data_IF_597592689479
#
_entry.id   IF_597592689479
#
_cell.length_a   1.000
_cell.length_b   1.000
_cell.length_c   1.000
_cell.angle_alpha   90.00
_cell.angle_beta   90.00
_cell.angle_gamma   90.00
#
_symmetry.space_group_name_H-M   'P 1'
#
loop_
_entity.id
_entity.type
_entity.pdbx_description
1 polymer ?
#
# COMPACT_ATOMS: atom_id res chain seq x y z
N UNK A 1 -21.63 17.19 12.49
CA UNK A 1 -20.71 17.49 11.74
C UNK A 1 -21.88 18.31 10.24
N UNK A 2 -21.85 19.15 10.46
CA UNK A 2 -22.93 20.55 9.06
C UNK A 2 -22.15 19.80 8.02
N UNK A 3 -22.66 18.97 7.10
CA UNK A 3 -22.23 19.07 5.83
C UNK A 3 -21.70 20.12 5.00
N UNK A 4 -20.18 20.39 4.86
CA UNK A 4 -19.50 21.33 4.35
C UNK A 4 -19.62 21.04 2.70
N UNK A 5 -20.08 19.86 1.98
CA UNK A 5 -20.02 19.86 0.82
C UNK A 5 -21.60 18.75 0.89
N UNK A 6 -22.78 19.24 0.17
CA UNK A 6 -24.17 18.70 -0.02
C UNK A 6 -23.55 17.37 -0.12
N UNK A 7 -23.44 17.16 -1.45
CA UNK A 7 -22.80 15.86 -1.90
C UNK A 7 -21.84 14.46 -1.62
N UNK A 8 -20.64 15.19 -0.88
CA UNK A 8 -20.15 14.65 -0.49
C UNK A 8 -19.58 14.16 1.20
N UNK A 9 -20.06 13.29 1.78
CA UNK A 9 -19.91 12.96 2.99
C UNK A 9 -18.64 12.05 3.02
N UNK A 10 -17.87 12.60 4.33
CA UNK A 10 -16.25 12.55 4.31
C UNK A 10 -16.25 10.95 5.14
N UNK A 11 -15.41 10.05 4.97
CA UNK A 11 -15.00 9.33 5.96
C UNK A 11 -14.31 9.81 6.78
N UNK A 12 -14.89 9.64 8.31
CA UNK A 12 -14.74 10.36 9.18
C UNK A 12 -13.11 10.25 9.61
N UNK A 13 -12.56 9.64 9.77
CA UNK A 13 -11.56 9.07 10.06
C UNK A 13 -10.00 9.74 8.93
N UNK A 14 -10.64 10.02 7.60
CA UNK A 14 -9.99 10.82 6.35
C UNK A 14 -9.76 12.48 6.43
N UNK A 15 -10.35 12.85 7.37
CA UNK A 15 -10.30 13.75 7.52
C UNK A 15 -8.64 14.55 8.08
N UNK A 16 -8.32 15.14 7.05
CA UNK A 16 -7.12 15.97 7.61
C UNK A 16 -6.94 17.76 6.99
N UNK A 17 -6.22 18.44 7.51
CA UNK A 17 -5.69 19.53 7.58
C UNK A 17 -4.62 19.69 7.29
N UNK A 18 -4.07 20.70 6.34
CA UNK A 18 -2.55 21.14 5.66
C UNK A 18 -2.63 22.40 5.28
N UNK A 19 -1.89 23.83 6.24
CA UNK A 19 -1.67 25.19 6.14
C UNK A 19 -3.43 25.61 5.67
N UNK A 20 -3.92 25.16 6.65
CA UNK A 20 -5.84 26.14 6.00
C UNK A 20 -6.31 24.86 5.46
N UNK A 21 -5.67 24.11 4.65
CA UNK A 21 -6.06 23.43 3.36
C UNK A 21 -6.81 22.18 3.89
N UNK A 22 -8.35 21.89 3.97
CA UNK A 22 -8.83 20.40 4.40
C UNK A 22 -9.14 19.21 3.13
N UNK A 23 -8.36 18.19 3.60
CA UNK A 23 -8.40 16.53 2.62
C UNK A 23 -9.59 15.65 3.26
N UNK A 24 -9.84 15.06 2.46
CA UNK A 24 -10.76 14.16 3.04
C UNK A 24 -11.29 13.01 1.90
N UNK A 25 -11.57 12.18 2.15
CA UNK A 25 -11.76 11.07 1.63
C UNK A 25 -13.59 10.73 1.29
N UNK A 26 -14.06 10.67 0.34
CA UNK A 26 -15.82 10.60 0.29
C UNK A 26 -15.83 9.68 -0.69
N UNK A 27 -17.20 9.06 -0.29
CA UNK A 27 -18.03 8.21 -1.75
C UNK A 27 -18.81 8.99 -2.49
N UNK A 28 -17.91 8.10 -4.04
CA UNK A 28 -19.38 9.05 -4.60
C UNK A 28 -19.94 7.84 -5.70
N UNK A 29 -20.76 7.63 -5.75
CA UNK A 29 -22.06 6.90 -6.38
C UNK A 29 -20.93 5.26 -5.38
N UNK A 30 -20.15 4.55 -6.79
CA UNK A 30 -19.45 3.40 -6.72
C UNK A 30 -18.05 3.31 -5.96
N UNK A 31 -17.44 4.64 -6.20
CA UNK A 31 -16.33 5.05 -6.68
C UNK A 31 -15.74 5.88 -5.57
N UNK A 32 -14.28 5.93 -4.70
CA UNK A 32 -14.44 6.42 -3.39
C UNK A 32 -13.09 7.96 -4.19
N UNK A 33 -13.15 8.72 -3.73
CA UNK A 33 -13.27 10.17 -4.18
C UNK A 33 -12.38 10.93 -3.10
N UNK A 34 -10.79 11.46 -3.81
CA UNK A 34 -10.13 12.69 -2.30
C UNK A 34 -11.13 13.95 -2.59
N UNK A 35 -11.69 14.41 -1.77
CA UNK A 35 -11.55 16.24 -1.85
C UNK A 35 -11.15 17.10 -1.06
N UNK A 36 -10.43 17.97 -1.78
CA UNK A 36 -9.86 19.24 -1.52
C UNK A 36 -10.19 20.99 -0.93
N UNK A 37 -10.72 21.25 0.04
CA UNK A 37 -10.66 22.22 -0.21
C UNK A 37 -9.45 23.33 0.76
N UNK A 38 -9.99 24.40 0.13
CA UNK A 38 -8.93 25.72 0.53
C UNK A 38 -7.76 26.19 -0.05
N UNK A 39 -7.88 25.18 -1.49
CA UNK A 39 -6.65 25.36 -2.50
C UNK A 39 -5.83 24.02 -3.18
N UNK A 40 -4.86 24.44 -3.56
CA UNK A 40 -4.18 23.71 -4.41
C UNK A 40 -3.12 23.35 -3.51
N UNK A 41 -2.99 21.54 -3.51
CA UNK A 41 -1.60 20.84 -3.13
C UNK A 41 -0.69 19.96 -4.29
N UNK A 42 -1.14 20.67 -5.36
CA UNK A 42 -0.82 19.65 -6.57
C UNK A 42 -1.33 18.46 -7.13
N UNK A 43 -2.71 18.09 -6.45
CA UNK A 43 -3.58 16.88 -6.58
C UNK A 43 -3.79 16.96 -8.11
N UNK A 44 -3.62 16.28 -9.07
CA UNK A 44 -4.44 15.60 -10.47
C UNK A 44 -6.25 16.05 -9.82
N UNK A 45 -7.14 16.57 -10.37
CA UNK A 45 -8.56 16.22 -10.18
C UNK A 45 -9.29 17.68 -11.18
N UNK A 46 -10.76 17.69 -10.80
CA UNK A 46 -11.51 18.31 -11.51
C UNK A 46 -11.83 19.10 -10.23
N UNK A 47 -11.49 20.89 -10.48
CA UNK A 47 -12.18 22.00 -9.83
C UNK A 47 -13.46 22.22 -9.66
N UNK A 48 -13.83 22.56 -9.02
CA UNK A 48 -15.53 22.22 -8.52
C UNK A 48 -15.97 23.08 -7.45
N UNK A 49 -17.20 23.93 -7.66
CA UNK A 49 -17.74 24.76 -6.23
C UNK A 49 -19.04 24.20 -5.91
N UNK A 50 -19.22 24.56 -5.00
CA UNK A 50 -20.98 24.50 -4.07
C UNK A 50 -20.88 25.32 -3.13
N UNK A 51 -22.01 25.84 -3.04
CA UNK A 51 -22.26 26.97 -2.14
C UNK A 51 -21.43 28.17 -1.32
N UNK A 52 -20.54 28.04 -2.85
CA UNK A 52 -19.40 29.20 -2.47
C UNK A 52 -18.04 28.78 -2.09
N UNK A 53 -18.55 27.30 -2.07
CA UNK A 53 -17.01 26.45 -1.20
C UNK A 53 -16.47 25.83 -2.81
N UNK A 54 -15.15 26.32 -3.01
CA UNK A 54 -14.35 25.53 -3.93
C UNK A 54 -13.55 24.58 -3.40
N UNK A 55 -13.30 23.49 -4.18
CA UNK A 55 -12.79 22.28 -4.25
C UNK A 55 -12.22 21.49 -4.84
N UNK A 56 -11.37 20.83 -5.27
CA UNK A 56 -10.88 20.13 -5.92
C UNK A 56 -11.17 18.20 -5.74
N UNK A 57 -11.60 17.97 -6.71
CA UNK A 57 -12.30 16.33 -6.82
C UNK A 57 -10.70 15.50 -7.25
N UNK A 58 -10.66 15.09 -6.60
CA UNK A 58 -9.33 14.12 -7.11
C UNK A 58 -9.37 12.65 -6.93
N UNK A 59 -9.42 11.68 -8.08
CA UNK A 59 -9.52 10.34 -8.48
C UNK A 59 -8.64 9.59 -8.02
N UNK A 60 -8.94 8.37 -7.88
CA UNK A 60 -7.63 7.78 -6.45
C UNK A 60 -6.65 7.13 -7.75
N UNK A 61 -5.43 7.77 -8.28
CA UNK A 61 -4.69 7.63 -8.90
C UNK A 61 -3.54 7.09 -8.22
N UNK A 62 -2.74 6.59 -8.70
CA UNK A 62 -1.09 6.95 -8.52
C UNK A 62 -0.49 8.08 -8.42
N UNK A 63 -0.66 8.75 -9.38
CA UNK A 63 -0.23 10.19 -9.18
C UNK A 63 -0.16 11.07 -7.81
N UNK A 64 -1.97 10.77 -7.51
CA UNK A 64 -2.72 11.31 -6.34
C UNK A 64 -2.06 10.21 -5.18
N UNK A 65 -2.00 8.98 -5.30
CA UNK A 65 -1.30 8.39 -4.20
C UNK A 65 -0.18 8.49 -3.87
N UNK A 66 0.60 9.06 -4.56
CA UNK A 66 1.92 9.62 -4.30
C UNK A 66 2.14 10.94 -3.79
N UNK A 67 1.67 11.98 -4.15
CA UNK A 67 1.21 13.10 -3.51
C UNK A 67 0.64 12.88 -2.07
N UNK A 68 -0.45 11.74 -1.75
CA UNK A 68 -0.76 11.51 -0.74
C UNK A 68 0.58 11.37 0.56
N UNK A 69 1.45 10.36 -0.02
CA UNK A 69 2.53 9.97 0.85
C UNK A 69 3.39 10.89 0.92
N UNK A 70 3.30 11.82 -0.07
CA UNK A 70 4.61 13.21 0.49
C UNK A 70 3.98 14.13 1.18
N UNK A 71 3.10 14.08 1.35
CA UNK A 71 1.91 14.92 2.32
C UNK A 71 1.43 14.75 3.75
N UNK A 72 0.60 13.20 3.74
CA UNK A 72 0.76 12.07 4.98
C UNK A 72 1.75 10.76 4.67
N UNK A 73 2.79 10.94 5.74
CA UNK A 73 4.02 9.76 5.63
C UNK A 73 3.26 8.79 6.51
N UNK A 74 1.99 8.69 7.13
CA UNK A 74 1.36 7.63 7.36
C UNK A 74 0.94 6.60 6.41
N UNK A 75 1.00 6.83 5.28
CA UNK A 75 0.34 6.79 4.07
C UNK A 75 1.16 5.82 3.16
N UNK A 76 2.64 6.33 3.61
CA UNK A 76 3.73 5.42 2.83
C UNK A 76 4.23 4.10 3.55
N UNK A 77 4.61 3.42 2.82
CA UNK A 77 5.07 2.20 3.59
C UNK A 77 6.59 2.07 4.42
N UNK A 78 6.50 1.54 5.87
CA UNK A 78 7.95 2.00 6.62
C UNK A 78 8.47 1.04 6.45
N UNK A 79 9.74 0.61 6.89
CA UNK A 79 10.32 -0.47 7.12
C UNK A 79 10.28 -0.81 8.36
N UNK A 80 9.55 -2.23 8.66
CA UNK A 80 8.62 -2.95 9.86
C UNK A 80 9.32 -4.27 10.67
N UNK A 81 10.87 -4.62 9.84
CA UNK A 81 11.16 -6.16 10.50
C UNK A 81 12.05 -5.48 11.86
N UNK A 82 12.30 -4.15 12.44
CA UNK A 82 12.29 -3.85 13.65
C UNK A 82 11.42 -3.92 14.82
N UNK A 83 10.40 -4.27 14.38
CA UNK A 83 9.00 -4.89 14.92
C UNK A 83 9.07 -5.81 15.44
N UNK A 84 8.76 -6.33 17.07
CA UNK A 84 8.67 -7.42 17.78
C UNK A 84 7.15 -8.52 16.56
N UNK A 85 6.62 -7.90 16.53
CA UNK A 85 5.47 -8.90 15.48
C UNK A 85 5.08 -8.10 14.39
N UNK A 86 5.45 -8.32 13.21
CA UNK A 86 4.95 -8.63 12.04
C UNK A 86 4.00 -9.32 11.17
N UNK A 87 3.17 -9.32 10.66
CA UNK A 87 2.08 -10.20 9.87
C UNK A 87 1.73 -9.91 7.93
N UNK A 88 2.16 -10.81 7.30
CA UNK A 88 1.50 -10.60 5.96
C UNK A 88 0.24 -10.74 5.95
N UNK A 89 -0.22 -9.96 5.18
CA UNK A 89 -1.92 -9.53 4.75
C UNK A 89 -1.86 -9.20 3.20
N UNK A 90 -1.42 -10.09 2.09
CA UNK A 90 -1.37 -10.06 0.96
C UNK A 90 -2.86 -10.21 0.65
N UNK A 91 -3.46 -8.88 -0.34
CA UNK A 91 -4.51 -8.67 -0.75
C UNK A 91 -4.66 -8.84 -2.65
N UNK A 92 -4.85 -9.87 -3.19
CA UNK A 92 -4.84 -10.10 -4.36
C UNK A 92 -6.30 -9.48 -5.24
N UNK A 93 -7.01 -9.04 -4.42
CA UNK A 93 -8.16 -8.38 -5.14
C UNK A 93 -8.75 -6.76 -4.56
N UNK A 94 -7.56 -6.04 -3.82
CA UNK A 94 -7.47 -4.59 -3.28
C UNK A 94 -8.49 -4.44 -2.20
N UNK A 95 -9.23 -5.14 -1.69
CA UNK A 95 -10.97 -5.16 -1.25
C UNK A 95 -10.62 -5.67 -0.08
N UNK A 96 -9.49 -5.96 0.83
CA UNK A 96 -9.24 -6.88 2.13
C UNK A 96 -8.88 -5.65 2.89
N UNK A 97 -7.65 -4.70 2.67
CA UNK A 97 -7.18 -4.21 3.67
C UNK A 97 -7.60 -3.19 4.67
N UNK A 98 -9.31 -2.67 4.50
CA UNK A 98 -10.05 -2.27 5.93
C UNK A 98 -10.26 -3.43 6.70
N UNK A 99 -10.55 -4.44 6.52
CA UNK A 99 -10.91 -5.60 7.25
C UNK A 99 -9.66 -5.95 7.39
N UNK A 100 -8.47 -6.10 7.40
CA UNK A 100 -6.69 -5.92 7.71
C UNK A 100 -6.82 -5.40 8.92
N UNK A 101 -6.85 -3.66 8.60
CA UNK A 101 -6.80 -2.51 9.55
C UNK A 101 -7.47 -2.92 10.72
N UNK A 102 -8.83 -3.36 10.82
CA UNK A 102 -9.51 -3.57 11.78
C UNK A 102 -8.76 -4.90 12.62
N UNK A 103 -8.22 -5.49 12.43
CA UNK A 103 -7.60 -6.29 13.50
C UNK A 103 -6.20 -5.77 13.80
N UNK A 104 -5.28 -5.14 13.11
CA UNK A 104 -4.25 -4.63 13.58
C UNK A 104 -4.91 -3.33 15.00
N UNK A 105 -5.73 -2.79 14.21
CA UNK A 105 -5.91 -2.02 15.58
C UNK A 105 -6.46 -2.06 16.81
N UNK A 106 -6.76 -3.77 16.84
CA UNK A 106 -7.22 -4.48 18.00
C UNK A 106 -5.83 -5.20 18.53
N UNK A 107 -4.82 -5.54 17.61
CA UNK A 107 -3.98 -6.54 18.22
C UNK A 107 -2.32 -5.91 17.67
N UNK A 108 -1.46 -5.95 18.89
CA UNK A 108 -0.01 -5.85 19.02
C UNK A 108 0.74 -6.32 18.07
N UNK A 109 0.53 -5.92 16.53
CA UNK A 109 1.29 -6.01 15.71
C UNK A 109 1.52 -5.16 14.38
N UNK A 110 2.54 -4.88 13.67
CA UNK A 110 2.46 -4.31 12.78
C UNK A 110 2.35 -4.92 11.53
N UNK A 111 1.41 -4.63 10.30
CA UNK A 111 0.99 -5.34 9.43
C UNK A 111 1.82 -5.22 8.00
N UNK A 112 2.26 -5.82 7.29
CA UNK A 112 2.62 -5.86 5.88
C UNK A 112 0.83 -5.69 5.01
N UNK A 113 0.70 -4.45 4.48
CA UNK A 113 -0.52 -4.65 4.11
C UNK A 113 -0.36 -4.69 2.85
N UNK A 114 0.80 -4.02 1.82
CA UNK A 114 1.50 -4.35 0.71
C UNK A 114 1.92 -5.66 0.61
N UNK A 115 1.26 -6.70 -0.07
CA UNK A 115 1.99 -7.88 -0.34
C UNK A 115 1.43 -8.69 -1.50
N UNK A 116 2.34 -9.10 -2.18
CA UNK A 116 1.89 -9.96 -3.79
C UNK A 116 3.71 -10.25 -3.75
N UNK A 117 3.43 -11.20 -4.82
CA UNK A 117 4.50 -11.59 -5.69
C UNK A 117 4.71 -11.83 -6.87
N UNK A 118 5.59 -11.98 -7.92
CA UNK A 118 5.38 -11.35 -9.36
C UNK A 118 4.40 -12.50 -9.89
N UNK A 119 4.23 -13.60 -9.25
CA UNK A 119 3.56 -14.66 -10.40
C UNK A 119 1.58 -14.34 -9.96
N UNK A 120 1.43 -13.68 -8.75
CA UNK A 120 0.22 -12.89 -8.81
C UNK A 120 -0.22 -12.02 -8.86
N UNK A 121 1.00 -10.97 -9.07
CA UNK A 121 0.60 -9.34 -9.70
C UNK A 121 0.24 -9.98 -11.48
N UNK A 122 0.87 -10.68 -12.62
CA UNK A 122 0.54 -11.64 -13.60
C UNK A 122 -0.96 -12.11 -13.50
N UNK A 123 -0.88 -12.87 -12.54
CA UNK A 123 -2.13 -13.66 -12.51
C UNK A 123 -3.53 -12.64 -12.28
N UNK A 124 -3.27 -11.68 -12.18
CA UNK A 124 -4.43 -10.48 -11.87
C UNK A 124 -4.49 -9.77 -12.39
N UNK A 125 -3.41 -9.02 -13.33
CA UNK A 125 -3.14 -7.85 -14.48
C UNK A 125 -2.73 -6.73 -13.42
N UNK A 126 -2.12 -6.91 -12.32
CA UNK A 126 -1.70 -5.62 -11.31
C UNK A 126 -0.35 -5.58 -11.02
N UNK A 127 0.15 -4.37 -10.74
CA UNK A 127 1.13 -3.77 -10.53
C UNK A 127 1.79 -3.96 -9.01
N UNK A 128 2.54 -3.89 -8.68
CA UNK A 128 3.29 -2.77 -7.36
C UNK A 128 3.15 -1.77 -7.31
N UNK A 129 2.63 -1.15 -8.21
CA UNK A 129 2.00 0.80 -7.86
C UNK A 129 0.33 0.44 -7.43
N UNK A 130 -0.22 -0.50 -7.95
CA UNK A 130 -2.09 -0.62 -8.10
C UNK A 130 -1.71 -1.42 -6.53
N UNK A 131 -0.75 -2.43 -6.37
CA UNK A 131 -0.95 -2.78 -4.46
C UNK A 131 -0.72 -1.89 -3.73
N UNK A 132 0.15 -1.48 -3.93
CA UNK A 132 0.77 -0.17 -2.92
C UNK A 132 -0.29 1.17 -2.50
N UNK A 133 -0.45 1.27 -3.89
CA UNK A 133 -1.79 2.57 -3.86
C UNK A 133 -2.97 2.35 -3.16
N UNK A 134 -3.98 1.20 -3.28
CA UNK A 134 -4.93 0.53 -2.99
C UNK A 134 -4.55 0.40 -1.10
N UNK A 135 -3.05 0.15 -0.73
CA UNK A 135 -3.07 0.22 0.91
C UNK A 135 -3.20 1.60 1.70
N UNK A 136 -2.21 2.67 0.52
CA UNK A 136 -2.50 4.15 0.46
C UNK A 136 -3.38 5.22 0.93
N UNK A 137 -4.20 4.56 -0.09
CA UNK A 137 -6.08 4.95 0.37
C UNK A 137 -6.56 4.30 1.03
N UNK A 138 -6.36 2.93 1.18
CA UNK A 138 -7.12 2.76 2.38
C UNK A 138 -6.81 2.79 4.00
N UNK A 139 -5.30 2.87 4.50
CA UNK A 139 -5.11 3.82 5.53
C UNK A 139 -5.46 5.01 5.85
N UNK A 140 -5.46 5.97 4.36
CA UNK A 140 -6.17 7.29 4.72
C UNK A 140 -7.52 7.41 5.23
N UNK A 141 -8.20 6.95 3.86
CA UNK A 141 -9.58 6.45 4.27
C UNK A 141 -9.92 6.37 6.14
N UNK A 142 -9.08 5.30 6.58
CA UNK A 142 -9.59 4.39 7.78
C UNK A 142 -8.61 4.91 8.98
N UNK A 143 -7.95 5.88 8.94
CA UNK A 143 -6.99 7.09 9.53
C UNK A 143 -6.02 6.09 10.51
N UNK A 144 -5.41 5.02 9.59
CA UNK A 144 -4.73 3.41 10.20
C UNK A 144 -3.32 4.90 10.39
N UNK A 145 -2.53 5.55 11.38
CA UNK A 145 -1.63 6.05 11.46
C UNK A 145 -0.38 5.34 12.32
N UNK A 146 -0.69 4.19 12.47
CA UNK A 146 0.65 3.17 13.14
C UNK A 146 1.78 2.75 12.34
N UNK A 147 1.26 2.93 10.97
CA UNK A 147 2.37 2.36 9.69
C UNK A 147 2.06 1.25 9.84
N UNK A 148 2.85 0.50 8.32
CA UNK A 148 2.90 -0.34 7.25
C UNK A 148 3.73 -0.79 6.62
N UNK A 149 4.04 -2.42 6.41
CA UNK A 149 5.32 -2.47 5.60
C UNK A 149 4.40 -2.89 4.09
N UNK A 150 5.63 -2.40 3.34
CA UNK A 150 5.39 -2.84 2.00
C UNK A 150 6.43 -4.48 1.56
N UNK A 151 5.74 -5.70 1.00
CA UNK A 151 6.61 -6.57 0.73
C UNK A 151 6.49 -7.17 -0.81
N UNK A 152 8.18 -7.59 -1.22
CA UNK A 152 7.96 -7.73 -2.79
C UNK A 152 8.42 -9.28 -2.55
N UNK A 153 7.20 -10.18 -2.79
CA UNK A 153 7.13 -11.49 -2.40
C UNK A 153 7.95 -12.22 -2.87
N UNK A 154 8.36 -13.44 -2.97
CA UNK A 154 8.70 -14.22 -3.87
C UNK A 154 9.69 -13.74 -5.08
N UNK A 155 10.34 -12.71 -4.60
CA UNK A 155 11.70 -12.15 -5.56
C UNK A 155 12.75 -12.81 -5.93
N UNK A 156 13.17 -12.85 -7.22
CA UNK A 156 14.25 -14.18 -7.30
C UNK A 156 15.51 -13.93 -8.50
N UNK A 157 15.03 -12.71 -9.38
CA UNK A 157 16.01 -11.65 -10.34
C UNK A 157 16.48 -10.63 -9.60
N UNK A 158 17.53 -9.78 -10.01
CA UNK A 158 17.88 -8.62 -9.29
C UNK A 158 16.89 -7.60 -10.19
N UNK A 159 16.36 -7.63 -11.37
CA UNK A 159 15.27 -6.43 -12.22
C UNK A 159 13.87 -6.52 -10.97
N UNK A 160 13.64 -8.03 -10.60
CA UNK A 160 12.26 -8.11 -10.15
C UNK A 160 12.64 -7.20 -8.51
N UNK A 161 13.77 -7.13 -8.22
CA UNK A 161 14.44 -6.64 -6.97
C UNK A 161 14.70 -4.76 -7.09
N UNK A 162 15.52 -4.64 -8.45
CA UNK A 162 15.33 -3.32 -8.36
C UNK A 162 13.65 -2.43 -8.98
N UNK A 163 12.70 -3.51 -9.47
CA UNK A 163 11.35 -2.66 -9.43
C UNK A 163 10.96 -2.22 -8.09
N UNK A 164 10.85 -3.91 -7.08
CA UNK A 164 10.36 -3.30 -6.22
C UNK A 164 11.02 -2.59 -5.51
N UNK A 165 12.02 -2.03 -5.18
CA UNK A 165 12.61 -1.12 -4.63
C UNK A 165 12.09 0.81 -5.43
N UNK A 166 12.17 0.60 -6.32
CA UNK A 166 11.37 1.61 -7.25
C UNK A 166 10.41 2.27 -6.93
N UNK A 167 9.22 0.71 -6.55
CA UNK A 167 8.13 1.43 -6.19
C UNK A 167 8.17 1.56 -4.44
N UNK A 168 8.85 1.84 -3.73
CA UNK A 168 9.10 2.22 -2.59
C UNK A 168 8.82 1.12 -1.79
N UNK A 169 9.09 -0.72 -2.20
CA UNK A 169 8.84 -1.39 -0.99
C UNK A 169 9.79 -1.36 -0.49
N UNK A 170 9.54 -1.84 1.06
CA UNK A 170 10.04 -1.92 2.32
C UNK A 170 10.79 -3.39 3.08
N UNK A 171 10.61 -3.99 2.53
CA UNK A 171 10.50 -5.17 2.72
C UNK A 171 11.05 -6.23 1.15
N UNK A 172 11.96 -7.32 1.41
CA UNK A 172 12.08 -8.08 0.69
C UNK A 172 12.17 -9.47 0.72
N UNK A 173 11.19 -9.94 0.12
CA UNK A 173 11.46 -11.59 0.38
C UNK A 173 11.99 -12.24 -0.95
N UNK A 174 13.66 -12.64 -0.93
CA UNK A 174 14.34 -12.92 -1.82
C UNK A 174 14.13 -14.91 -1.31
N UNK A 175 13.93 -15.43 -2.85
CA UNK A 175 13.24 -16.92 -3.23
C UNK A 175 14.92 -17.31 -4.02
N UNK A 176 15.86 -17.77 -2.92
CA UNK A 176 16.85 -18.69 -3.79
C UNK A 176 16.34 -20.63 -3.66
N UNK A 177 15.28 -20.47 -3.56
CA UNK A 177 14.66 -22.34 -3.44
C UNK A 177 15.45 -22.77 -4.85
N UNK A 178 15.60 -22.21 -6.17
CA UNK A 178 16.26 -22.55 -7.20
C UNK A 178 17.49 -22.87 -7.17
N UNK A 179 18.33 -22.04 -6.17
CA UNK A 179 19.75 -22.10 -6.02
C UNK A 179 20.28 -24.05 -5.06
N UNK A 180 18.91 -23.84 -4.36
CA UNK A 180 19.38 -25.38 -3.75
C UNK A 180 19.44 -26.18 -4.30
N UNK A 181 20.48 -26.74 -4.75
CA UNK A 181 20.98 -28.51 -5.07
C UNK A 181 20.38 -29.62 -4.22
N UNK A 182 18.73 -30.15 -4.55
CA UNK A 182 18.13 -30.80 -4.28
C UNK A 182 18.36 -32.39 -3.98
N UNK A 183 19.17 -32.48 -5.27
CA UNK A 183 19.29 -33.96 -5.53
C UNK A 183 20.60 -34.51 -4.90
N UNK A 184 20.91 -33.82 -3.76
CA UNK A 184 22.37 -33.87 -3.05
C UNK A 184 21.61 -34.77 -1.58
N UNK A 185 20.31 -34.89 -1.10
CA UNK A 185 20.09 -35.43 -0.47
C UNK A 185 19.50 -37.10 -0.40
N UNK A 186 19.62 -37.24 -1.91
CA UNK A 186 19.29 -38.40 -2.64
C UNK A 186 20.68 -39.11 -3.15
N UNK A 187 21.97 -38.53 -3.33
CA UNK A 187 23.59 -38.93 -3.30
C UNK A 187 24.24 -39.61 -2.53
N UNK A 188 24.83 -40.96 -2.78
CA UNK A 188 25.85 -41.51 -1.91
C UNK A 188 27.10 -40.77 -1.03
N UNK A 189 27.02 -40.87 -0.14
CA UNK A 189 28.30 -40.14 0.84
C UNK A 189 29.47 -39.88 0.45
N UNK A 190 29.98 -40.92 -0.54
CA UNK A 190 31.32 -40.75 -1.49
C UNK A 190 31.11 -39.95 -2.20
N UNK A 191 29.78 -39.50 -2.66
CA UNK A 191 29.25 -38.90 -4.07
C UNK A 191 29.91 -37.45 -3.58
N UNK A 192 28.79 -36.84 -2.38
CA UNK A 192 28.53 -35.57 -1.68
C UNK A 192 30.23 -35.14 -1.26
N UNK A 193 30.96 -36.19 -0.56
CA UNK A 193 32.09 -35.90 -0.14
C UNK A 193 33.12 -35.15 -1.37
N UNK A 194 32.82 -36.22 -2.60
CA UNK A 194 33.81 -35.44 -3.69
C UNK A 194 33.15 -34.88 -4.62
N UNK A 195 31.99 -34.22 -4.59
CA UNK A 195 31.87 -32.62 -5.16
C UNK A 195 31.68 -31.42 -3.91
N UNK A 196 32.43 -31.98 -2.65
CA UNK A 196 32.91 -30.65 -1.61
C UNK A 196 33.78 -30.58 -1.76
N UNK A 197 34.42 -31.53 -2.27
CA UNK A 197 36.57 -31.34 -2.53
C UNK A 197 37.17 -30.83 -3.82
#
# INVERSE_FOLDING_TARGET
>A
MEKILTGFKPYSKSVNMIDGKTIYMSKEKAEDVLILVGGDLGFEGINSEENGIKYLKAPLTHNNACKLREYFPFTAPKPILSNDRTFGVGDRLGVACPGHLRVFEKYDAIPILAQQSIRELNLTGRTYEDVLDVVTFAVYREGFKRGFGADGDHLKTAEELEYALKCGYTMITLDCSEHIRNDINDMPKEQVDKEYH
#
